data_IF_544816551062
#
_entry.id   IF_544816551062
#
_cell.length_a   1.000
_cell.length_b   1.000
_cell.length_c   1.000
_cell.angle_alpha   90.00
_cell.angle_beta   90.00
_cell.angle_gamma   90.00
#
_symmetry.space_group_name_H-M   'P 1'
#
loop_
_entity.id
_entity.type
_entity.pdbx_description
1 polymer ?
#
# COMPACT_ATOMS: atom_id res chain seq x y z
N UNK A 1 24.20 19.60 -37.51
CA UNK A 1 22.88 19.97 -38.22
C UNK A 1 21.89 19.79 -39.62
N UNK A 2 21.70 18.40 -39.57
CA UNK A 2 21.41 18.10 -40.97
C UNK A 2 19.90 19.00 -41.69
N UNK A 3 19.06 19.23 -40.51
CA UNK A 3 17.64 19.54 -40.73
C UNK A 3 18.22 21.44 -41.23
N UNK A 4 19.02 21.98 -40.69
CA UNK A 4 19.22 23.48 -40.96
C UNK A 4 19.42 23.69 -42.03
N UNK A 5 20.53 23.18 -42.70
CA UNK A 5 21.28 22.95 -43.05
C UNK A 5 20.46 22.93 -45.07
N UNK A 6 19.50 22.07 -44.93
CA UNK A 6 18.88 20.90 -45.48
C UNK A 6 17.70 22.21 -45.96
N UNK A 7 17.24 23.06 -45.01
CA UNK A 7 16.16 24.19 -45.09
C UNK A 7 16.68 25.28 -45.99
N UNK A 8 18.48 25.82 -45.84
CA UNK A 8 18.79 26.58 -46.41
C UNK A 8 19.25 26.19 -47.89
N UNK A 9 19.83 25.22 -47.94
CA UNK A 9 19.96 24.45 -49.74
C UNK A 9 18.60 24.52 -50.71
N UNK A 10 17.45 24.74 -49.83
CA UNK A 10 16.60 24.13 -50.61
C UNK A 10 16.20 25.55 -51.67
N UNK A 11 16.03 24.90 -52.90
CA UNK A 11 15.90 26.08 -54.04
C UNK A 11 14.16 26.04 -54.07
N UNK A 12 13.71 27.71 -53.96
CA UNK A 12 12.49 27.60 -54.08
C UNK A 12 12.28 28.52 -53.12
N UNK A 13 10.85 29.28 -52.26
CA UNK A 13 10.47 29.86 -51.82
C UNK A 13 11.25 30.32 -50.31
N UNK A 14 11.56 31.26 -50.06
CA UNK A 14 12.41 31.91 -49.10
C UNK A 14 12.41 30.76 -47.74
N UNK A 15 13.35 30.48 -47.05
CA UNK A 15 13.42 29.51 -46.48
C UNK A 15 12.69 29.96 -44.51
N UNK A 16 12.90 31.06 -44.86
CA UNK A 16 12.39 31.97 -43.43
C UNK A 16 10.85 30.90 -42.49
N UNK A 17 10.17 31.13 -43.07
CA UNK A 17 9.35 30.45 -42.69
C UNK A 17 9.62 29.11 -41.50
N UNK A 18 10.28 28.18 -42.39
CA UNK A 18 10.79 26.84 -41.94
C UNK A 18 11.58 27.07 -40.83
N UNK A 19 12.53 27.77 -40.65
CA UNK A 19 13.53 28.24 -39.77
C UNK A 19 12.83 28.81 -38.60
N UNK A 20 11.83 29.44 -38.60
CA UNK A 20 10.83 29.63 -37.77
C UNK A 20 10.36 29.11 -37.00
N UNK A 21 9.21 28.19 -37.89
CA UNK A 21 8.52 27.06 -37.10
C UNK A 21 9.68 26.07 -36.29
N UNK A 22 10.99 25.24 -36.91
CA UNK A 22 11.59 25.21 -36.00
C UNK A 22 11.94 25.50 -34.82
N UNK A 23 12.41 26.68 -34.70
CA UNK A 23 12.48 27.48 -33.73
C UNK A 23 11.24 27.64 -32.49
N UNK A 24 10.21 27.85 -33.32
CA UNK A 24 9.24 27.69 -32.22
C UNK A 24 9.35 26.35 -31.41
N UNK A 25 9.17 25.15 -32.36
CA UNK A 25 9.14 23.75 -31.60
C UNK A 25 9.74 23.54 -30.69
N UNK A 26 11.17 23.81 -31.01
CA UNK A 26 12.57 23.84 -30.03
C UNK A 26 12.20 24.55 -28.42
N UNK A 27 11.57 25.84 -28.84
CA UNK A 27 11.05 26.51 -27.42
C UNK A 27 9.84 26.05 -26.68
N UNK A 28 9.01 25.01 -27.73
CA UNK A 28 8.08 24.55 -26.82
C UNK A 28 8.18 23.28 -26.31
N UNK A 29 9.39 22.63 -26.68
CA UNK A 29 10.15 21.63 -26.54
C UNK A 29 10.46 21.56 -25.01
N UNK A 30 11.52 22.81 -25.18
CA UNK A 30 11.95 23.09 -23.52
C UNK A 30 10.78 23.24 -23.18
N UNK A 31 9.91 23.88 -22.97
CA UNK A 31 9.22 24.32 -21.69
C UNK A 31 8.06 22.76 -21.43
N UNK A 32 8.18 21.99 -22.57
CA UNK A 32 7.72 20.83 -22.16
C UNK A 32 8.83 20.13 -21.40
N UNK A 33 9.77 20.08 -21.88
CA UNK A 33 10.89 19.66 -20.58
C UNK A 33 10.95 19.69 -19.53
N UNK A 34 11.03 21.08 -18.86
CA UNK A 34 10.89 21.28 -17.92
C UNK A 34 9.69 21.28 -17.39
N UNK A 35 8.46 21.12 -17.28
CA UNK A 35 7.76 20.92 -16.69
C UNK A 35 7.20 19.48 -16.88
N UNK A 36 7.57 18.06 -17.82
CA UNK A 36 7.74 17.35 -17.42
C UNK A 36 8.66 17.12 -16.17
N UNK A 37 9.65 17.53 -15.68
CA UNK A 37 10.82 17.18 -15.11
C UNK A 37 10.12 18.05 -13.47
N UNK A 38 9.35 18.94 -13.28
CA UNK A 38 8.92 19.41 -12.56
C UNK A 38 7.50 18.54 -11.62
N UNK A 39 6.62 17.82 -12.89
CA UNK A 39 5.97 17.12 -13.08
C UNK A 39 6.27 15.30 -12.35
N UNK A 40 7.57 14.79 -13.11
CA UNK A 40 8.13 13.73 -12.33
C UNK A 40 8.63 13.94 -10.72
N UNK A 41 8.94 15.03 -10.29
CA UNK A 41 9.91 15.39 -9.15
C UNK A 41 8.21 15.78 -8.48
N UNK A 42 7.16 15.60 -8.80
CA UNK A 42 5.76 15.70 -8.02
C UNK A 42 5.15 14.85 -7.61
N UNK A 43 5.73 13.87 -8.70
CA UNK A 43 5.03 12.28 -8.98
C UNK A 43 5.86 11.45 -7.51
N UNK A 44 7.12 11.51 -7.62
CA UNK A 44 7.68 10.75 -6.63
C UNK A 44 7.44 11.29 -4.82
N UNK A 45 6.88 12.65 -5.17
CA UNK A 45 6.79 13.46 -3.62
C UNK A 45 5.45 13.03 -3.13
N UNK A 46 4.25 12.96 -4.02
CA UNK A 46 3.29 11.80 -3.86
C UNK A 46 3.20 10.53 -4.16
N UNK A 47 3.92 9.86 -4.35
CA UNK A 47 3.94 8.20 -4.34
C UNK A 47 4.64 8.59 -2.62
N UNK A 48 5.68 8.64 -2.17
CA UNK A 48 6.60 8.78 -1.01
C UNK A 48 5.00 9.33 0.03
N UNK A 49 4.35 10.46 -0.37
CA UNK A 49 3.61 10.49 0.66
C UNK A 49 2.30 9.99 0.78
N UNK A 50 1.92 8.93 -0.45
CA UNK A 50 0.22 7.93 0.00
C UNK A 50 0.97 7.26 0.32
N UNK A 51 2.07 6.05 0.44
CA UNK A 51 2.99 5.31 0.72
C UNK A 51 3.04 5.16 2.26
N UNK A 52 3.60 6.53 2.80
CA UNK A 52 3.69 6.97 3.97
C UNK A 52 2.17 7.15 5.06
N UNK A 53 1.30 7.44 4.56
CA UNK A 53 -0.16 7.56 4.62
C UNK A 53 -0.81 6.03 4.55
N UNK A 54 -0.58 5.61 3.44
CA UNK A 54 -1.27 4.17 3.86
C UNK A 54 -0.42 3.08 4.63
N UNK A 55 0.30 3.68 5.21
CA UNK A 55 1.68 2.54 5.94
C UNK A 55 0.71 2.86 7.59
N UNK A 56 0.24 4.09 7.84
CA UNK A 56 0.11 5.10 9.06
C UNK A 56 -1.69 4.28 8.89
N UNK A 57 -2.29 4.00 8.10
CA UNK A 57 -3.42 3.74 7.84
C UNK A 57 -3.81 2.39 8.14
N UNK A 58 -2.48 1.32 7.46
CA UNK A 58 -2.23 0.06 7.74
C UNK A 58 -2.24 -0.54 9.27
N UNK A 59 -1.12 0.39 10.31
CA UNK A 59 -0.73 0.22 11.13
C UNK A 59 -1.66 0.00 12.17
N UNK A 60 -1.95 -1.41 12.87
CA UNK A 60 -3.08 -1.81 13.63
C UNK A 60 -3.52 -0.57 14.85
N UNK A 61 -4.91 0.25 14.44
CA UNK A 61 -5.01 1.09 15.43
C UNK A 61 -5.53 0.44 16.53
N UNK A 62 -4.67 0.68 17.58
CA UNK A 62 -5.00 0.13 18.91
C UNK A 62 -6.51 0.78 19.42
N UNK A 63 -7.55 0.19 19.20
CA UNK A 63 -8.75 0.40 18.43
C UNK A 63 -9.32 0.60 20.17
N UNK A 64 -8.98 2.19 20.89
CA UNK A 64 -9.70 3.30 21.98
C UNK A 64 -11.17 2.53 22.02
N UNK A 65 -11.76 0.96 22.17
CA UNK A 65 -12.85 0.05 21.89
C UNK A 65 -14.41 1.37 22.07
N UNK A 66 -14.03 2.42 23.38
CA UNK A 66 -15.19 2.95 23.54
C UNK A 66 -14.66 4.51 23.23
N UNK A 67 -14.66 5.31 22.02
CA UNK A 67 -14.70 6.77 22.14
C UNK A 67 -15.05 7.48 23.41
N UNK A 68 -14.36 8.12 23.85
CA UNK A 68 -14.50 8.68 24.89
C UNK A 68 -12.78 9.16 25.80
N UNK A 69 -12.87 10.02 26.77
CA UNK A 69 -11.97 10.76 27.18
C UNK A 69 -11.46 9.35 28.41
N UNK A 70 -10.68 8.72 28.57
CA UNK A 70 -9.80 7.36 29.36
C UNK A 70 -8.81 8.16 30.14
N UNK A 71 -9.82 7.86 31.33
CA UNK A 71 -8.80 8.57 32.96
C UNK A 71 -7.82 7.99 32.85
N UNK A 72 -6.33 8.15 33.71
CA UNK A 72 -5.28 7.49 33.77
C UNK A 72 -5.72 6.09 34.26
N UNK A 73 -6.54 6.22 35.31
CA UNK A 73 -7.00 5.66 36.75
C UNK A 73 -7.73 4.34 36.02
N UNK A 74 -8.85 4.69 35.09
CA UNK A 74 -9.58 3.91 34.53
C UNK A 74 -8.77 2.82 33.31
N UNK A 75 -7.34 3.81 33.13
CA UNK A 75 -6.62 2.96 32.02
C UNK A 75 -5.68 1.88 32.46
N UNK A 76 -5.26 2.31 34.10
CA UNK A 76 -4.70 1.16 34.71
C UNK A 76 -5.21 0.27 35.44
N UNK A 77 -6.69 0.35 35.93
CA UNK A 77 -7.53 -1.05 36.39
C UNK A 77 -7.78 -1.57 34.77
N UNK A 78 -8.03 -1.55 33.78
CA UNK A 78 -8.21 -2.23 32.30
C UNK A 78 -6.73 -2.91 31.96
N UNK A 79 -5.68 -2.39 32.45
CA UNK A 79 -4.04 -3.32 32.30
C UNK A 79 -4.49 -4.23 33.38
N UNK A 80 -4.60 -4.33 34.05
CA UNK A 80 -4.63 -5.03 35.75
C UNK A 80 -5.71 -6.02 35.41
N UNK A 81 -6.68 -5.48 34.99
CA UNK A 81 -7.77 -6.96 34.39
C UNK A 81 -7.45 -7.95 32.87
N UNK A 82 -6.59 -7.23 32.02
CA UNK A 82 -6.26 -7.73 31.08
C UNK A 82 -4.49 -8.87 31.20
N UNK A 83 -3.99 -8.14 31.77
CA UNK A 83 -3.22 -9.00 32.78
C UNK A 83 -3.59 -10.36 33.65
N UNK A 84 -4.73 -10.13 34.62
CA UNK A 84 -5.02 -11.16 35.25
C UNK A 84 -5.69 -12.14 34.10
N UNK A 85 -6.39 -11.44 33.39
CA UNK A 85 -7.26 -12.66 32.40
C UNK A 85 -6.01 -13.02 30.94
N UNK A 86 -5.00 -12.55 31.01
CA UNK A 86 -3.68 -13.30 30.00
C UNK A 86 -3.53 -14.25 31.18
N UNK A 87 -3.38 -14.51 32.58
CA UNK A 87 -2.88 -15.15 33.72
C UNK A 87 -3.33 -16.36 33.65
N UNK A 88 -4.97 -15.91 33.32
CA UNK A 88 -5.81 -17.18 33.59
C UNK A 88 -6.13 -17.95 32.33
N UNK A 89 -5.81 -17.11 31.52
CA UNK A 89 -6.26 -17.62 29.97
C UNK A 89 -4.44 -18.68 29.68
N UNK A 90 -3.39 -18.67 30.16
CA UNK A 90 -2.40 -19.21 29.98
C UNK A 90 -1.93 -20.25 31.08
N UNK A 91 -3.32 -19.84 32.35
CA UNK A 91 -2.64 -21.20 33.66
C UNK A 91 -3.81 -22.15 32.69
N UNK A 92 -5.28 -21.67 32.29
CA UNK A 92 -6.24 -22.67 31.33
C UNK A 92 -4.99 -23.64 30.19
N UNK A 93 -4.51 -23.01 29.61
CA UNK A 93 -3.97 -23.63 28.28
C UNK A 93 -2.95 -24.39 28.92
N UNK A 94 -2.28 -24.48 30.12
CA UNK A 94 -1.26 -25.42 30.41
C UNK A 94 -2.28 -26.25 31.55
N UNK A 95 -3.12 -26.61 31.53
CA UNK A 95 -4.27 -27.37 32.01
C UNK A 95 -4.79 -27.64 30.80
N UNK A 96 -5.18 -27.02 29.88
CA UNK A 96 -6.42 -27.74 28.89
C UNK A 96 -4.97 -28.34 27.39
N UNK A 97 -3.59 -28.94 27.94
CA UNK A 97 -3.18 -30.00 27.38
C UNK A 97 -4.25 -31.27 27.24
N UNK A 98 -5.03 -31.60 26.06
CA UNK A 98 -5.40 -32.83 25.24
C UNK A 98 -6.78 -33.02 25.72
N UNK A 99 -7.60 -31.89 25.08
CA UNK A 99 -9.02 -31.85 24.91
C UNK A 99 -8.96 -32.06 22.98
N UNK A 100 -8.28 -33.24 22.34
CA UNK A 100 -8.09 -33.35 21.08
C UNK A 100 -9.90 -33.50 20.70
N UNK A 101 -10.23 -32.76 19.90
CA UNK A 101 -11.36 -32.83 19.31
C UNK A 101 -11.53 -34.13 18.59
N UNK A 102 -12.38 -35.03 18.77
CA UNK A 102 -12.62 -36.39 18.39
C UNK A 102 -12.67 -36.29 16.80
N UNK A 103 -11.74 -36.72 15.59
CA UNK A 103 -11.92 -36.96 14.41
C UNK A 103 -13.09 -37.31 13.98
N UNK A 104 -14.13 -36.39 13.17
CA UNK A 104 -15.33 -37.06 12.75
C UNK A 104 -14.82 -37.26 10.58
N UNK A 105 -14.77 -38.43 10.55
CA UNK A 105 -14.95 -38.68 9.01
C UNK A 105 -16.02 -37.81 7.96
N UNK A 106 -14.78 -36.81 7.23
CA UNK A 106 -14.97 -35.73 6.38
C UNK A 106 -16.37 -36.06 5.29
N UNK A 107 -16.67 -37.33 5.54
CA UNK A 107 -17.79 -37.78 4.84
C UNK A 107 -19.26 -38.28 4.91
N UNK A 108 -18.63 -38.98 6.57
CA UNK A 108 -19.94 -39.40 6.53
C UNK A 108 -20.46 -38.54 8.59
N UNK A 109 -19.55 -37.81 8.49
CA UNK A 109 -19.34 -37.59 10.10
C UNK A 109 -19.37 -38.02 11.45
N UNK A 110 -19.18 -39.30 10.89
CA UNK A 110 -19.12 -40.43 12.13
C UNK A 110 -17.50 -40.69 12.13
N UNK A 111 -17.57 -40.73 13.93
CA UNK A 111 -16.14 -40.82 14.70
C UNK A 111 -15.89 -42.42 14.12
N UNK A 112 -14.31 -42.74 14.29
CA UNK A 112 -14.03 -44.11 14.34
C UNK A 112 -13.25 -44.82 12.59
N UNK A 113 -13.54 -43.79 11.87
CA UNK A 113 -12.72 -44.17 10.20
C UNK A 113 -12.77 -42.65 10.13
N UNK A 114 -11.69 -42.41 8.67
CA UNK A 114 -11.53 -41.16 8.39
C UNK A 114 -12.39 -41.71 6.60
N UNK A 115 -12.10 -40.27 5.93
CA UNK A 115 -12.81 -40.39 4.62
C UNK A 115 -12.03 -41.30 3.57
N UNK A 116 -11.18 -41.61 3.65
CA UNK A 116 -10.20 -42.97 2.92
C UNK A 116 -10.81 -43.56 3.33
N UNK A 117 -11.45 -44.72 4.43
CA UNK A 117 -11.67 -45.85 4.37
C UNK A 117 -13.25 -45.68 4.86
N UNK A 118 -13.88 -44.20 4.28
CA UNK A 118 -15.33 -44.51 4.49
C UNK A 118 -15.98 -45.30 3.30
N UNK A 119 -16.74 -46.70 3.44
CA UNK A 119 -17.97 -47.27 2.71
C UNK A 119 -18.73 -46.30 2.34
#
# INVERSE_FOLDING_TARGET
TLLRDRIRKHQGSSPSPIIEMVEQLRKGTEIILHSQTLLAARVVQLEASNKAASERKSRKKRRIQNGGDLSKQEAEELIAQLDVEGEMRESRARTSVGKQRKSHCRRCGETGHNSRTCK
#
